data_IF_689257501974
#
_entry.id   IF_689257501974
#
_cell.length_a   1.000
_cell.length_b   1.000
_cell.length_c   1.000
_cell.angle_alpha   90.00
_cell.angle_beta   90.00
_cell.angle_gamma   90.00
#
_symmetry.space_group_name_H-M   'P 1'
#
loop_
_entity.id
_entity.type
_entity.pdbx_description
1 polymer ?
#
# COMPACT_ATOMS: atom_id res chain seq x y z
N UNK A 1 -8.97 53.00 -12.41
CA UNK A 1 -9.25 52.81 -13.71
C UNK A 1 -9.31 50.93 -13.47
N UNK A 2 -10.78 50.60 -14.55
CA UNK A 2 -10.67 49.55 -14.33
C UNK A 2 -9.57 48.50 -15.32
N UNK A 3 -8.91 49.47 -16.15
CA UNK A 3 -7.58 48.39 -17.12
C UNK A 3 -6.92 48.45 -15.70
N UNK A 4 -6.24 48.86 -14.99
CA UNK A 4 -5.53 48.67 -13.85
C UNK A 4 -5.50 47.98 -12.85
N UNK A 5 -7.12 47.79 -12.51
CA UNK A 5 -7.28 46.54 -11.33
C UNK A 5 -7.23 45.27 -12.41
N UNK A 6 -7.68 44.78 -13.88
CA UNK A 6 -7.46 43.79 -14.74
C UNK A 6 -5.94 43.47 -14.89
N UNK A 7 -5.06 44.46 -14.84
CA UNK A 7 -3.86 44.33 -15.34
C UNK A 7 -3.42 44.12 -13.92
N UNK A 8 -3.19 44.57 -12.52
CA UNK A 8 -3.04 43.70 -11.23
C UNK A 8 -3.16 42.11 -11.13
N UNK A 9 -4.95 42.15 -11.40
CA UNK A 9 -4.80 40.95 -10.95
C UNK A 9 -4.61 39.36 -12.17
N UNK A 10 -4.37 40.00 -13.88
CA UNK A 10 -3.37 39.16 -14.29
C UNK A 10 -2.08 38.87 -13.86
N UNK A 11 -1.52 40.05 -13.50
CA UNK A 11 -0.38 39.60 -12.55
C UNK A 11 0.28 39.26 -11.20
N UNK A 12 -1.02 38.73 -10.74
CA UNK A 12 -1.20 38.76 -9.21
C UNK A 12 -1.34 36.76 -10.39
N UNK A 13 -2.08 36.60 -10.56
CA UNK A 13 -2.19 35.09 -11.13
C UNK A 13 -0.97 34.46 -11.74
N UNK A 14 -0.59 35.21 -12.74
CA UNK A 14 0.71 35.07 -13.28
C UNK A 14 1.90 34.03 -12.00
N UNK A 15 1.88 35.32 -11.34
CA UNK A 15 2.90 35.05 -9.91
C UNK A 15 2.32 33.95 -9.65
N UNK A 16 1.56 34.01 -8.98
CA UNK A 16 0.89 32.60 -8.48
C UNK A 16 1.15 31.06 -9.08
N UNK A 17 0.65 30.96 -10.25
CA UNK A 17 1.23 30.20 -11.60
C UNK A 17 2.74 29.60 -11.49
N UNK A 18 3.49 30.47 -11.51
CA UNK A 18 4.13 30.62 -11.80
C UNK A 18 5.44 29.89 -10.40
N UNK A 19 4.69 30.39 -9.29
CA UNK A 19 5.00 29.88 -7.67
C UNK A 19 5.17 28.44 -7.70
N UNK A 20 3.93 28.05 -8.26
CA UNK A 20 2.78 26.54 -8.09
C UNK A 20 4.31 25.75 -9.19
N UNK A 21 4.23 26.22 -10.22
CA UNK A 21 4.96 25.52 -11.30
C UNK A 21 6.21 25.01 -10.40
N UNK A 22 6.69 26.50 -9.86
CA UNK A 22 8.18 26.16 -9.49
C UNK A 22 8.40 24.88 -7.81
N UNK A 23 7.16 25.35 -7.27
CA UNK A 23 7.40 24.24 -6.45
C UNK A 23 6.91 22.90 -7.13
N UNK A 24 6.16 22.48 -7.79
CA UNK A 24 5.97 21.22 -8.12
C UNK A 24 7.05 20.69 -9.09
N UNK A 25 8.18 21.50 -9.53
CA UNK A 25 9.18 21.39 -9.90
C UNK A 25 10.38 20.80 -9.26
N UNK A 26 10.51 21.68 -8.06
CA UNK A 26 11.83 21.61 -7.28
C UNK A 26 11.75 20.47 -6.13
N UNK A 27 10.14 20.49 -5.71
CA UNK A 27 10.37 19.74 -4.57
C UNK A 27 10.12 17.93 -4.80
N UNK A 28 9.58 17.23 -5.99
CA UNK A 28 9.87 16.19 -6.45
C UNK A 28 11.53 16.10 -7.01
N UNK A 29 12.44 17.00 -7.51
CA UNK A 29 13.32 16.75 -7.30
C UNK A 29 14.24 16.69 -6.16
N UNK A 30 14.17 17.42 -5.34
CA UNK A 30 15.04 17.09 -3.92
C UNK A 30 14.30 15.76 -3.14
N UNK A 31 13.41 15.34 -3.30
CA UNK A 31 12.80 13.93 -3.15
C UNK A 31 13.22 13.07 -4.19
N UNK A 32 13.57 13.22 -5.22
CA UNK A 32 13.73 12.04 -5.77
C UNK A 32 15.38 12.20 -5.54
N UNK A 33 16.36 12.81 -5.31
CA UNK A 33 17.56 13.00 -4.60
C UNK A 33 17.90 12.52 -3.68
N UNK A 34 16.84 12.67 -2.67
CA UNK A 34 16.78 11.51 -1.39
C UNK A 34 16.59 10.09 -1.63
N UNK A 35 15.51 10.08 -2.42
CA UNK A 35 15.46 8.82 -2.28
C UNK A 35 16.23 7.91 -3.40
N UNK A 36 17.17 8.26 -3.84
CA UNK A 36 18.22 8.22 -4.54
C UNK A 36 19.52 8.09 -3.71
N UNK A 37 19.80 8.62 -3.11
CA UNK A 37 20.33 8.41 -1.40
C UNK A 37 19.83 6.96 -1.02
N UNK A 38 18.83 6.93 -0.53
CA UNK A 38 18.36 5.94 0.20
C UNK A 38 18.58 4.46 -0.58
N UNK A 39 18.24 4.78 -1.67
CA UNK A 39 18.78 3.03 -2.50
C UNK A 39 20.20 2.93 -2.19
N UNK A 40 21.09 3.36 -2.22
CA UNK A 40 22.49 3.05 -1.73
C UNK A 40 22.86 2.26 -0.36
N UNK A 41 21.84 2.40 0.10
CA UNK A 41 21.83 2.03 2.22
C UNK A 41 20.55 0.66 1.46
N UNK A 42 19.85 0.49 0.61
CA UNK A 42 19.09 -0.92 0.14
C UNK A 42 20.42 -1.99 0.04
N UNK A 43 19.84 -2.68 0.19
CA UNK A 43 20.70 -4.72 -0.21
C UNK A 43 20.66 -4.68 -1.50
N UNK A 44 21.42 -5.18 -2.21
CA UNK A 44 21.83 -4.80 -3.73
C UNK A 44 21.94 -3.80 -4.47
N UNK A 45 21.31 -2.61 -3.73
CA UNK A 45 21.12 -1.35 -4.05
C UNK A 45 19.59 -1.61 -5.46
N UNK A 46 18.98 -2.09 -4.76
CA UNK A 46 17.89 -2.12 -5.57
C UNK A 46 16.26 -2.05 -5.02
N UNK A 47 15.40 -1.68 -5.37
CA UNK A 47 14.32 -1.70 -4.59
C UNK A 47 13.53 -2.73 -4.44
N UNK A 48 12.90 -3.16 -3.13
CA UNK A 48 12.27 -4.27 -2.20
C UNK A 48 10.69 -4.03 -2.86
N UNK A 49 9.98 -5.16 -3.09
CA UNK A 49 8.63 -4.70 -3.40
C UNK A 49 7.42 -6.18 -2.96
N UNK A 50 6.86 -6.11 -3.51
CA UNK A 50 5.86 -7.75 -2.91
C UNK A 50 6.56 -8.80 -3.93
N UNK A 51 7.45 -8.89 -5.08
CA UNK A 51 7.88 -10.13 -5.38
C UNK A 51 8.76 -10.54 -4.27
N UNK A 52 9.61 -9.74 -3.63
CA UNK A 52 10.89 -9.95 -2.10
C UNK A 52 9.70 -10.93 -1.12
N UNK A 53 8.62 -10.17 -1.21
CA UNK A 53 7.66 -10.86 0.18
C UNK A 53 7.59 -12.19 -0.28
N UNK A 54 7.07 -12.62 -1.78
CA UNK A 54 6.20 -13.57 -1.75
C UNK A 54 7.43 -14.92 -2.12
N UNK A 55 8.97 -14.22 -2.39
CA UNK A 55 10.19 -14.70 -2.63
C UNK A 55 10.41 -15.62 -1.32
N UNK A 56 10.33 -14.76 -0.17
CA UNK A 56 10.86 -15.26 1.12
C UNK A 56 10.06 -16.11 2.15
N UNK A 57 9.04 -16.38 1.57
CA UNK A 57 7.93 -17.22 2.13
C UNK A 57 8.07 -18.65 1.52
N UNK A 58 8.29 -18.48 0.03
CA UNK A 58 8.76 -19.64 -0.59
C UNK A 58 9.83 -20.48 -0.35
N UNK A 59 11.33 -19.62 -0.34
CA UNK A 59 12.32 -20.10 -0.54
C UNK A 59 13.03 -19.75 0.68
N UNK A 60 13.37 -21.17 1.71
CA UNK A 60 13.63 -21.19 2.84
C UNK A 60 15.38 -20.51 3.27
N UNK A 61 16.17 -20.08 2.16
CA UNK A 61 17.02 -19.46 2.31
C UNK A 61 17.18 -18.00 2.34
N UNK A 62 15.78 -17.33 2.22
CA UNK A 62 15.96 -16.37 1.52
C UNK A 62 14.69 -15.39 2.27
N UNK A 63 15.34 -15.07 3.83
CA UNK A 63 15.14 -13.87 4.86
C UNK A 63 14.52 -12.29 3.96
N UNK A 64 13.55 -11.88 4.26
CA UNK A 64 13.48 -10.25 4.11
C UNK A 64 14.23 -9.66 4.99
N UNK A 65 15.08 -8.69 4.18
CA UNK A 65 16.12 -7.67 4.37
C UNK A 65 15.42 -6.71 4.95
N UNK A 66 15.08 -6.43 7.11
CA UNK A 66 14.09 -5.47 7.55
C UNK A 66 14.80 -4.08 7.26
N UNK A 67 16.05 -4.17 7.49
CA UNK A 67 16.43 -2.54 7.00
C UNK A 67 15.99 -2.18 5.66
N UNK A 68 16.11 -3.06 4.29
CA UNK A 68 16.21 -2.70 3.41
C UNK A 68 14.47 -2.56 2.95
N UNK A 69 13.37 -3.40 3.88
CA UNK A 69 12.26 -3.21 3.59
C UNK A 69 11.53 -2.17 4.51
N UNK A 70 12.00 -1.41 5.36
CA UNK A 70 11.90 -0.35 6.16
C UNK A 70 12.73 0.78 5.25
N UNK A 71 13.64 0.85 4.91
CA UNK A 71 14.31 2.35 3.43
C UNK A 71 13.38 2.16 2.79
N UNK A 72 13.05 1.10 1.93
CA UNK A 72 12.44 1.61 0.61
C UNK A 72 10.98 1.84 1.07
N UNK A 73 10.06 1.61 2.32
CA UNK A 73 8.85 1.82 2.79
C UNK A 73 9.00 3.19 2.71
N UNK A 74 10.23 4.03 3.66
CA UNK A 74 10.48 5.33 3.75
C UNK A 74 10.47 5.95 2.61
N UNK A 75 11.31 5.50 1.50
CA UNK A 75 11.35 6.42 0.18
C UNK A 75 9.90 6.11 -0.61
N UNK A 76 9.15 5.33 -0.27
CA UNK A 76 7.98 5.24 -0.92
C UNK A 76 7.01 6.76 -0.41
N UNK A 77 7.14 5.96 0.82
CA UNK A 77 6.78 7.33 1.68
C UNK A 77 6.51 8.49 0.65
N UNK A 78 7.96 9.07 0.82
CA UNK A 78 8.75 10.28 0.55
C UNK A 78 8.05 10.47 -1.01
N UNK A 79 8.10 9.37 -1.39
CA UNK A 79 7.58 9.56 -3.51
C UNK A 79 6.44 10.36 -3.64
N UNK A 80 5.04 9.38 -2.55
CA UNK A 80 3.65 9.48 -2.37
C UNK A 80 3.67 11.18 -2.20
N UNK A 81 3.83 11.53 -1.00
CA UNK A 81 3.67 12.88 -0.38
C UNK A 81 4.49 13.82 -1.28
N UNK A 82 5.34 13.55 -2.14
CA UNK A 82 5.87 14.67 -3.47
C UNK A 82 4.81 14.84 -4.43
N UNK A 83 3.58 13.78 -4.83
CA UNK A 83 2.79 14.05 -5.69
C UNK A 83 3.61 12.71 -6.89
N UNK A 84 4.08 11.67 -6.27
CA UNK A 84 4.68 10.81 -7.51
C UNK A 84 3.01 10.11 -7.73
N UNK A 85 3.29 9.58 -8.86
CA UNK A 85 1.76 8.89 -9.28
C UNK A 85 2.71 7.36 -9.09
N UNK A 86 3.00 6.83 -7.68
CA UNK A 86 3.39 5.75 -7.40
C UNK A 86 2.27 4.87 -6.22
N UNK A 87 1.43 3.70 -6.96
CA UNK A 87 1.12 2.86 -5.97
C UNK A 87 1.45 2.67 -4.67
N UNK A 88 0.67 3.02 -3.75
CA UNK A 88 0.66 2.39 -2.50
C UNK A 88 1.22 0.70 -2.18
N UNK A 89 0.07 -0.09 -3.02
CA UNK A 89 -0.38 -1.06 -2.65
C UNK A 89 1.35 -2.15 -2.21
N UNK A 90 2.39 -1.83 -3.49
CA UNK A 90 3.33 -2.44 -3.52
C UNK A 90 4.26 -2.36 -1.70
N UNK A 91 4.65 -1.24 -1.72
CA UNK A 91 5.12 -0.59 -0.45
C UNK A 91 4.28 -1.27 0.88
N UNK A 92 3.30 -0.84 0.65
CA UNK A 92 2.31 -1.70 1.92
C UNK A 92 2.50 -3.07 2.19
N UNK A 93 2.43 -3.66 0.93
CA UNK A 93 2.81 -5.66 0.98
C UNK A 93 4.60 -5.37 1.62
N UNK A 94 4.77 -4.96 0.98
CA UNK A 94 6.30 -4.86 1.46
C UNK A 94 6.35 -4.56 3.44
N UNK A 95 5.94 -3.69 3.49
CA UNK A 95 6.13 -3.25 5.03
C UNK A 95 5.93 -4.20 5.75
N UNK A 96 4.30 -4.39 5.48
CA UNK A 96 3.50 -5.84 6.46
C UNK A 96 4.50 -6.34 6.65
N UNK A 97 4.79 -7.14 5.25
CA UNK A 97 5.69 -8.50 5.41
C UNK A 97 6.71 -8.53 6.31
N UNK A 98 7.57 -7.08 6.13
CA UNK A 98 8.99 -6.80 7.02
C UNK A 98 8.47 -6.98 8.31
N UNK A 99 7.53 -6.08 8.59
CA UNK A 99 6.89 -6.28 10.64
C UNK A 99 7.04 -7.53 10.50
N UNK A 100 6.56 -8.40 9.87
CA UNK A 100 5.83 -9.71 10.25
C UNK A 100 7.10 -10.38 10.32
N UNK A 101 8.28 -10.50 9.36
CA UNK A 101 9.41 -10.90 9.72
C UNK A 101 9.94 -10.67 10.54
N UNK A 102 10.38 -9.43 11.40
CA UNK A 102 11.06 -8.78 12.39
C UNK A 102 10.31 -9.12 13.77
N UNK A 103 8.91 -9.86 13.70
CA UNK A 103 8.43 -10.28 14.97
C UNK A 103 8.88 -11.41 15.00
N UNK A 104 8.62 -12.50 13.61
CA UNK A 104 9.79 -13.84 13.94
C UNK A 104 10.90 -13.25 14.82
N UNK A 105 11.90 -12.85 14.47
CA UNK A 105 13.48 -12.40 15.29
C UNK A 105 13.44 -12.04 16.70
N UNK A 106 12.17 -11.13 16.85
CA UNK A 106 12.38 -10.90 18.50
C UNK A 106 10.96 -12.42 19.44
N UNK A 107 10.83 -12.95 18.46
CA UNK A 107 9.94 -13.42 19.73
C UNK A 107 10.05 -15.19 18.97
N UNK A 108 10.72 -16.09 19.62
CA UNK A 108 11.38 -17.34 19.71
C UNK A 108 10.05 -18.51 19.42
N UNK A 109 8.98 -18.45 20.26
CA UNK A 109 7.90 -18.78 20.48
C UNK A 109 6.76 -18.39 19.20
N UNK A 110 7.41 -17.10 18.58
CA UNK A 110 5.77 -16.98 17.95
C UNK A 110 5.66 -18.03 16.36
N UNK A 111 4.39 -18.04 15.61
CA UNK A 111 4.67 -19.05 14.95
C UNK A 111 5.70 -18.76 13.78
N UNK A 112 5.19 -19.67 12.76
CA UNK A 112 6.21 -20.38 11.26
C UNK A 112 6.48 -19.02 11.14
N UNK A 113 7.99 -18.55 10.87
CA UNK A 113 8.27 -17.49 10.03
C UNK A 113 6.87 -17.20 8.75
N UNK A 114 6.21 -17.62 8.07
CA UNK A 114 5.39 -17.74 6.79
C UNK A 114 4.51 -17.05 6.97
N UNK A 115 3.55 -17.91 8.28
CA UNK A 115 2.24 -17.31 9.06
C UNK A 115 2.83 -15.90 9.51
N UNK A 116 3.30 -15.37 9.88
CA UNK A 116 4.03 -14.21 10.64
C UNK A 116 3.93 -13.14 9.19
N UNK A 117 4.84 -13.27 8.06
CA UNK A 117 4.97 -12.39 6.88
C UNK A 117 3.93 -12.24 6.34
N UNK A 118 3.26 -13.69 6.01
CA UNK A 118 1.41 -13.31 5.63
C UNK A 118 0.34 -12.81 6.16
N UNK A 119 0.57 -12.57 7.94
CA UNK A 119 -0.27 -12.08 8.73
C UNK A 119 -0.01 -10.55 8.80
N UNK A 120 1.67 -10.25 8.21
CA UNK A 120 1.60 -8.96 8.29
C UNK A 120 1.62 -8.20 6.96
N UNK A 121 1.19 -9.13 6.08
CA UNK A 121 0.59 -8.54 4.74
C UNK A 121 -0.72 -8.07 4.82
N UNK A 122 -1.45 -9.35 5.52
CA UNK A 122 -2.85 -9.17 5.84
C UNK A 122 -3.75 -8.07 6.21
N UNK A 123 -2.66 -8.08 7.51
CA UNK A 123 -2.99 -6.44 8.11
C UNK A 123 -2.63 -5.16 7.16
N UNK A 124 -1.68 -4.95 6.80
CA UNK A 124 -0.91 -3.82 6.08
C UNK A 124 -2.10 -3.74 4.86
N UNK A 125 -2.63 -4.66 4.11
CA UNK A 125 -3.78 -4.81 2.87
C UNK A 125 -5.09 -4.28 3.71
N UNK A 126 -5.23 -4.63 4.92
CA UNK A 126 -6.54 -4.39 5.82
C UNK A 126 -6.62 -3.21 6.41
N UNK A 127 -5.19 -2.63 7.06
CA UNK A 127 -5.77 -1.06 7.30
C UNK A 127 -5.82 -0.24 5.80
N UNK A 128 -5.04 -0.44 5.01
CA UNK A 128 -4.68 0.65 4.17
C UNK A 128 -5.79 0.81 2.98
N UNK A 129 -6.62 0.07 3.21
CA UNK A 129 -7.83 -0.43 1.99
C UNK A 129 -8.97 -0.79 2.95
N UNK A 130 -9.05 -0.50 4.03
CA UNK A 130 -10.35 -0.86 4.90
C UNK A 130 -11.36 -2.13 4.50
N UNK A 131 -9.98 -3.29 4.20
CA UNK A 131 -10.85 -4.20 3.34
C UNK A 131 -10.30 -5.63 4.29
N UNK A 132 -10.98 -6.19 5.25
CA UNK A 132 -10.16 -7.45 6.03
C UNK A 132 -10.17 -8.49 5.06
N UNK A 133 -11.32 -8.74 4.63
CA UNK A 133 -11.31 -9.94 3.68
C UNK A 133 -10.49 -9.89 2.53
N UNK A 134 -10.08 -8.56 1.72
CA UNK A 134 -9.09 -9.05 1.16
C UNK A 134 -7.71 -9.39 0.92
N UNK A 135 -7.36 -8.69 2.66
CA UNK A 135 -6.06 -8.84 3.47
C UNK A 135 -5.45 -10.16 3.42
N UNK A 136 -6.94 -11.03 4.19
CA UNK A 136 -6.87 -12.26 4.03
C UNK A 136 -7.13 -13.45 3.10
N UNK A 137 -7.31 -12.65 1.58
CA UNK A 137 -7.37 -13.37 0.53
C UNK A 137 -6.36 -13.64 -0.02
N UNK A 138 -5.84 -12.24 -0.04
CA UNK A 138 -4.48 -11.50 -0.59
C UNK A 138 -3.41 -12.82 -0.35
N UNK A 139 -2.88 -12.40 0.96
CA UNK A 139 -2.55 -13.40 2.09
C UNK A 139 -1.92 -14.42 1.75
N UNK A 140 -2.86 -15.39 1.79
CA UNK A 140 -3.36 -16.67 1.24
C UNK A 140 -2.80 -17.03 -0.05
N UNK A 141 -3.24 -16.22 -0.93
CA UNK A 141 -3.92 -16.95 -2.50
C UNK A 141 -2.38 -16.37 -3.07
N UNK A 142 -2.03 -14.95 -3.01
CA UNK A 142 -0.96 -14.47 -3.48
C UNK A 142 0.43 -14.73 -2.75
N UNK A 143 0.64 -14.49 -1.64
CA UNK A 143 1.95 -14.60 -0.92
C UNK A 143 1.87 -15.94 0.03
N UNK A 144 1.24 -16.73 0.32
CA UNK A 144 1.34 -18.23 1.35
C UNK A 144 1.58 -19.25 0.12
N UNK A 145 0.48 -19.17 -0.87
CA UNK A 145 -0.38 -20.03 -2.02
C UNK A 145 -0.10 -21.29 -1.25
N UNK A 146 -0.61 -21.76 0.17
CA UNK A 146 -1.15 -22.88 0.89
C UNK A 146 -2.03 -22.76 1.20
N UNK A 147 -3.16 -23.62 1.17
CA UNK A 147 -4.38 -23.55 1.88
C UNK A 147 -4.54 -24.36 3.57
N UNK A 148 -3.86 -23.82 4.28
CA UNK A 148 -3.80 -25.03 5.71
C UNK A 148 -4.27 -24.12 6.57
N UNK A 149 -5.59 -24.59 7.18
CA UNK A 149 -6.47 -24.35 8.21
C UNK A 149 -5.82 -23.86 9.45
N UNK A 150 -4.30 -24.33 9.60
CA UNK A 150 -3.56 -24.03 10.78
C UNK A 150 -2.82 -22.36 10.32
N UNK A 151 -3.03 -21.85 9.32
CA UNK A 151 -2.48 -20.64 9.02
C UNK A 151 -4.10 -19.28 8.80
N UNK A 152 -4.69 -20.52 8.47
CA UNK A 152 -6.36 -19.09 8.65
C UNK A 152 -6.77 -18.28 9.24
N UNK A 153 -6.44 -19.13 10.74
CA UNK A 153 -6.81 -18.24 11.91
C UNK A 153 -5.83 -16.80 12.06
N UNK A 154 -4.53 -17.14 12.21
CA UNK A 154 -3.77 -15.98 12.80
C UNK A 154 -3.84 -15.25 11.75
N UNK A 155 -3.75 -15.52 10.41
CA UNK A 155 -3.91 -14.62 9.03
C UNK A 155 -5.37 -13.84 9.41
N UNK A 156 -6.49 -14.26 9.49
CA UNK A 156 -7.78 -13.88 9.54
C UNK A 156 -7.83 -12.48 10.58
N UNK A 157 -7.10 -12.98 12.11
CA UNK A 157 -7.43 -11.94 13.18
C UNK A 157 -6.42 -11.56 13.08
N UNK A 158 -4.97 -11.23 12.65
CA UNK A 158 -4.13 -10.17 12.25
C UNK A 158 -5.01 -9.03 11.32
N UNK A 159 -5.78 -9.82 10.28
CA UNK A 159 -6.45 -8.67 9.27
C UNK A 159 -7.54 -7.65 10.37
N UNK A 160 -8.51 -8.31 10.79
CA UNK A 160 -9.95 -7.88 11.50
C UNK A 160 -9.06 -7.19 13.04
N UNK A 161 -8.23 -7.34 13.34
CA UNK A 161 -7.67 -6.59 14.35
C UNK A 161 -7.26 -5.14 13.85
N UNK A 162 -6.39 -5.58 12.58
CA UNK A 162 -5.84 -4.11 12.20
C UNK A 162 -6.65 -3.49 11.56
N UNK A 163 -7.95 -3.34 11.06
CA UNK A 163 -8.68 -3.18 10.33
C UNK A 163 -9.95 -2.36 11.54
N UNK A 164 -9.73 -2.95 12.77
CA UNK A 164 -10.58 -2.21 13.83
C UNK A 164 -9.83 -0.93 14.34
N UNK A 165 -8.39 -1.79 14.44
CA UNK A 165 -7.54 -0.44 14.93
C UNK A 165 -7.63 1.06 14.21
N UNK A 166 -7.37 0.72 12.95
CA UNK A 166 -7.48 1.72 11.54
C UNK A 166 -8.70 2.32 11.91
N UNK A 167 -10.37 1.86 12.10
CA UNK A 167 -11.07 2.58 11.44
C UNK A 167 -11.80 2.80 12.73
N UNK A 168 -11.69 2.22 14.28
CA UNK A 168 -12.58 2.74 15.22
C UNK A 168 -11.61 3.43 16.35
N UNK A 169 -9.94 3.26 16.15
CA UNK A 169 -9.42 3.73 17.23
C UNK A 169 -8.47 5.47 16.11
N UNK A 170 -8.12 4.73 14.90
CA UNK A 170 -7.83 6.05 14.45
C UNK A 170 -8.32 6.82 13.36
N UNK A 171 -9.65 6.19 13.41
CA UNK A 171 -10.81 7.44 12.78
C UNK A 171 -10.66 7.66 11.63
N UNK A 172 -10.04 6.50 10.95
CA UNK A 172 -9.52 6.37 9.30
C UNK A 172 -10.72 6.30 8.49
N UNK A 173 -10.98 7.06 7.75
CA UNK A 173 -12.48 6.67 6.79
C UNK A 173 -11.37 6.13 5.84
N UNK A 174 -11.67 4.80 5.32
CA UNK A 174 -11.46 4.22 3.85
C UNK A 174 -10.97 5.20 2.74
N UNK A 175 -10.15 4.80 2.09
CA UNK A 175 -10.37 5.66 0.59
C UNK A 175 -11.41 6.15 -0.38
N UNK A 176 -11.70 4.48 -0.49
CA UNK A 176 -12.76 4.12 -1.01
C UNK A 176 -14.39 4.33 -0.37
N UNK A 177 -14.68 5.66 -0.23
CA UNK A 177 -16.31 6.53 -0.44
C UNK A 177 -17.25 6.03 -1.23
N UNK A 178 -17.89 4.72 -1.13
CA UNK A 178 -18.85 4.17 -1.75
C UNK A 178 -20.18 4.41 -1.67
N UNK A 179 -20.17 6.02 -1.64
CA UNK A 179 -21.89 6.38 -2.39
C UNK A 179 -23.18 5.11 -1.95
N UNK A 180 -23.98 5.26 -0.98
CA UNK A 180 -24.65 4.14 -1.01
C UNK A 180 -25.72 4.34 -2.26
N UNK A 181 -25.63 3.13 -2.33
CA UNK A 181 -26.70 3.18 -3.78
C UNK A 181 -27.86 2.73 -3.62
N UNK A 182 -28.67 3.65 -3.54
CA UNK A 182 -30.01 3.79 -2.82
C UNK A 182 -30.96 2.96 -4.37
N UNK A 183 -30.52 1.54 -4.57
CA UNK A 183 -31.29 0.84 -5.85
C UNK A 183 -31.44 -0.57 -5.43
N UNK A 184 -32.12 -1.14 -6.06
CA UNK A 184 -32.98 -2.42 -5.89
C UNK A 184 -31.82 -3.62 -5.49
N UNK A 185 -31.58 -3.92 -5.16
CA UNK A 185 -30.64 -4.36 -4.37
C UNK A 185 -29.93 -5.45 -5.01
N UNK A 186 -30.69 -6.45 -5.59
CA UNK A 186 -30.52 -7.69 -6.80
C UNK A 186 -29.85 -7.26 -7.85
N UNK A 187 -30.55 -6.08 -8.32
CA UNK A 187 -29.94 -5.71 -10.05
C UNK A 187 -28.63 -4.96 -9.49
N UNK A 188 -27.81 -4.26 -8.35
CA UNK A 188 -26.79 -4.35 -7.86
C UNK A 188 -25.71 -5.19 -7.37
N UNK A 189 -26.28 -6.69 -7.24
CA UNK A 189 -25.82 -7.79 -7.03
C UNK A 189 -24.96 -8.56 -8.38
N UNK A 190 -26.16 -8.34 -9.24
CA UNK A 190 -26.02 -8.91 -10.68
C UNK A 190 -24.98 -7.73 -11.98
N UNK A 191 -24.80 -6.51 -11.28
CA UNK A 191 -23.53 -5.72 -11.80
C UNK A 191 -22.73 -6.12 -11.01
N UNK A 192 -22.07 -6.30 -10.23
CA UNK A 192 -21.01 -6.62 -9.78
C UNK A 192 -20.79 -7.98 -9.95
N UNK A 193 -20.98 -8.93 -10.28
CA UNK A 193 -20.91 -10.40 -10.63
C UNK A 193 -20.06 -10.14 -12.00
N UNK A 194 -21.40 -9.72 -12.79
CA UNK A 194 -20.90 -9.17 -14.25
C UNK A 194 -19.88 -8.39 -14.01
N UNK A 195 -19.82 -7.81 -13.79
CA UNK A 195 -18.39 -6.78 -13.43
C UNK A 195 -16.83 -7.43 -13.26
N UNK A 196 -17.11 -8.57 -11.75
CA UNK A 196 -16.12 -9.49 -11.79
C UNK A 196 -16.04 -10.14 -12.80
N UNK A 197 -16.93 -11.11 -13.95
CA UNK A 197 -16.91 -11.74 -14.72
C UNK A 197 -15.57 -10.92 -16.02
N UNK A 198 -16.39 -9.79 -15.95
CA UNK A 198 -15.48 -8.97 -17.31
C UNK A 198 -13.86 -8.35 -17.00
N UNK A 199 -13.93 -8.29 -15.12
CA UNK A 199 -12.42 -8.28 -15.03
C UNK A 199 -11.49 -9.17 -15.07
N UNK A 200 -12.15 -10.49 -14.90
CA UNK A 200 -11.65 -12.06 -14.84
C UNK A 200 -11.32 -12.11 -16.81
N UNK A 201 -11.89 -11.88 -17.36
CA UNK A 201 -11.66 -11.95 -18.98
C UNK A 201 -10.89 -10.87 -19.46
N UNK A 202 -10.65 -9.58 -18.99
CA UNK A 202 -9.75 -9.02 -19.19
C UNK A 202 -8.65 -9.00 -18.86
N UNK A 203 -8.43 -9.50 -17.27
CA UNK A 203 -6.54 -9.92 -17.03
C UNK A 203 -6.39 -11.26 -17.31
N UNK A 204 -7.08 -12.49 -18.20
CA UNK A 204 -6.56 -13.16 -19.39
C UNK A 204 -6.02 -12.90 -20.84
N UNK A 205 -6.02 -11.99 -20.86
CA UNK A 205 -5.46 -11.27 -22.52
C UNK A 205 -4.31 -10.69 -22.29
#
# INVERSE_FOLDING_TARGET
>A
DFTELVNQQHFSINELVIKIIFFFLIVPFFVGLVVGIIRNFTKGKRWHGPPDVILSVHKDDEELNVKSGFLTSIASILSISCGSSVGQYGPLVHFGGTIGAEIKKLFSYAPDYKILVSSGVASAISAGFGAPLAGLIYAREVVLRHQSLASFSPILLSSIISYFFTVEIFEYEPSLNIPSVTGNNAINVIVIILAGILSLIHISE
#
